data_IF_383056728544
#
_entry.id   IF_383056728544
#
_cell.length_a   1.000
_cell.length_b   1.000
_cell.length_c   1.000
_cell.angle_alpha   90.00
_cell.angle_beta   90.00
_cell.angle_gamma   90.00
#
_symmetry.space_group_name_H-M   'P 1'
#
loop_
_entity.id
_entity.type
_entity.pdbx_description
1 polymer ?
#
# COMPACT_ATOMS: atom_id res chain seq x y z
N UNK A 1 6.28 -28.57 -55.21
CA UNK A 1 5.63 -27.99 -54.00
C UNK A 1 7.09 -26.91 -53.49
N UNK A 2 6.10 -25.88 -53.81
CA UNK A 2 7.20 -24.75 -53.47
C UNK A 2 7.08 -24.20 -51.89
N UNK A 3 8.62 -24.66 -51.60
CA UNK A 3 8.65 -24.17 -50.21
C UNK A 3 8.82 -22.77 -50.46
N UNK A 4 7.84 -21.35 -50.32
CA UNK A 4 7.64 -20.58 -50.18
C UNK A 4 7.91 -19.82 -49.00
N UNK A 5 9.33 -19.73 -47.72
CA UNK A 5 9.24 -19.45 -46.90
C UNK A 5 9.03 -17.98 -47.15
N UNK A 6 7.58 -17.89 -46.47
CA UNK A 6 7.48 -16.23 -46.16
C UNK A 6 8.58 -16.18 -44.49
N UNK A 7 9.90 -15.31 -45.23
CA UNK A 7 10.40 -14.90 -44.40
C UNK A 7 9.68 -13.22 -43.86
N UNK A 8 9.43 -13.82 -42.47
CA UNK A 8 8.59 -12.69 -41.75
C UNK A 8 9.59 -11.23 -41.59
N UNK A 9 9.43 -10.10 -42.61
CA UNK A 9 10.33 -8.76 -42.31
C UNK A 9 9.74 -8.15 -41.19
N UNK A 10 10.38 -8.79 -40.08
CA UNK A 10 10.67 -7.79 -38.78
C UNK A 10 11.13 -6.70 -39.30
N UNK A 11 10.01 -5.45 -39.46
CA UNK A 11 10.18 -3.94 -38.67
C UNK A 11 10.85 -3.85 -37.54
N UNK A 12 12.02 -3.28 -37.23
CA UNK A 12 12.51 -2.38 -36.30
C UNK A 12 11.98 -1.45 -36.32
N UNK A 13 11.78 -0.59 -35.24
CA UNK A 13 11.42 0.70 -35.07
C UNK A 13 12.34 1.60 -34.60
N UNK A 14 13.20 1.52 -35.34
CA UNK A 14 14.57 2.51 -35.01
C UNK A 14 14.52 3.82 -34.88
N UNK A 15 13.66 4.12 -35.95
CA UNK A 15 13.28 5.85 -35.97
C UNK A 15 12.26 6.13 -34.51
N UNK A 16 11.83 5.24 -34.13
CA UNK A 16 11.14 5.81 -32.61
C UNK A 16 12.18 5.49 -31.31
N UNK A 17 13.11 4.63 -31.51
CA UNK A 17 14.33 4.73 -30.94
C UNK A 17 15.17 6.30 -30.75
N UNK A 18 15.50 6.64 -31.74
CA UNK A 18 16.07 7.69 -31.90
C UNK A 18 14.97 9.26 -31.76
N UNK A 19 13.81 9.11 -32.11
CA UNK A 19 12.65 10.07 -31.51
C UNK A 19 13.33 9.86 -29.87
N UNK A 20 13.15 9.16 -29.28
CA UNK A 20 13.02 8.90 -27.91
C UNK A 20 14.41 9.40 -27.40
N UNK A 21 15.56 8.93 -28.16
CA UNK A 21 16.78 9.44 -27.23
C UNK A 21 16.77 11.12 -27.74
N UNK A 22 16.81 11.26 -28.83
CA UNK A 22 16.56 12.58 -28.70
C UNK A 22 15.84 13.71 -28.09
N UNK A 23 14.56 13.05 -27.42
CA UNK A 23 14.17 13.92 -26.32
C UNK A 23 14.50 13.72 -25.22
N UNK A 24 14.45 12.73 -24.35
CA UNK A 24 14.49 12.13 -23.54
C UNK A 24 15.98 11.94 -22.78
N UNK A 25 16.55 10.75 -23.75
CA UNK A 25 17.81 10.28 -23.64
C UNK A 25 19.15 10.88 -23.17
N UNK A 26 19.45 11.98 -23.38
CA UNK A 26 20.36 13.09 -23.17
C UNK A 26 20.80 13.29 -21.66
N UNK A 27 19.65 13.42 -20.76
CA UNK A 27 19.48 13.46 -19.78
C UNK A 27 20.04 11.91 -18.75
N UNK A 28 19.80 11.26 -19.22
CA UNK A 28 19.91 9.49 -18.36
C UNK A 28 21.00 9.39 -18.16
N UNK A 29 22.16 9.81 -18.68
CA UNK A 29 23.77 9.67 -18.88
C UNK A 29 24.34 8.14 -19.18
N UNK A 30 23.31 7.02 -19.89
CA UNK A 30 23.66 6.12 -20.45
C UNK A 30 24.25 6.02 -21.83
N UNK A 31 24.56 4.85 -22.21
CA UNK A 31 25.60 4.43 -23.77
C UNK A 31 23.83 4.14 -24.44
N UNK A 32 24.10 4.89 -25.35
CA UNK A 32 23.07 5.52 -26.37
C UNK A 32 23.38 3.46 -27.21
N UNK A 33 24.55 3.42 -27.45
CA UNK A 33 24.87 2.21 -28.83
C UNK A 33 24.32 0.86 -27.72
N UNK A 34 24.84 0.92 -26.62
CA UNK A 34 24.78 -0.27 -25.91
C UNK A 34 22.98 -0.72 -25.68
N UNK A 35 22.23 1.11 -25.12
CA UNK A 35 20.73 0.56 -24.84
C UNK A 35 20.21 0.27 -26.20
N UNK A 36 20.38 0.55 -27.25
CA UNK A 36 19.95 0.35 -28.75
C UNK A 36 20.07 -0.78 -29.22
N UNK A 37 21.08 -1.72 -28.42
CA UNK A 37 20.98 -2.77 -28.97
C UNK A 37 20.21 -4.11 -28.40
N UNK A 38 20.24 -3.36 -27.23
CA UNK A 38 19.41 -4.35 -26.38
C UNK A 38 17.92 -4.50 -26.67
N UNK A 39 17.28 -2.50 -27.17
CA UNK A 39 16.31 -2.54 -27.66
C UNK A 39 16.20 -3.36 -28.65
N UNK A 40 17.19 -3.28 -30.11
CA UNK A 40 16.80 -4.31 -31.07
C UNK A 40 16.40 -5.83 -30.91
N UNK A 41 17.44 -6.30 -29.80
CA UNK A 41 17.15 -7.50 -29.49
C UNK A 41 15.70 -7.77 -28.75
N UNK A 42 15.46 -7.14 -28.12
CA UNK A 42 14.10 -7.07 -26.77
C UNK A 42 13.12 -6.81 -28.49
N UNK A 43 12.98 -5.87 -29.32
CA UNK A 43 11.96 -5.90 -30.23
C UNK A 43 11.82 -6.75 -31.31
N UNK A 44 13.12 -7.65 -32.06
CA UNK A 44 13.28 -8.55 -32.77
C UNK A 44 12.34 -9.98 -31.23
N UNK A 45 12.31 -9.94 -30.54
CA UNK A 45 12.33 -11.10 -29.73
C UNK A 45 10.49 -11.37 -29.20
N UNK A 46 10.04 -10.23 -29.36
CA UNK A 46 8.87 -9.54 -28.94
C UNK A 46 7.47 -9.77 -30.26
N UNK A 47 8.25 -9.14 -31.08
CA UNK A 47 7.22 -9.41 -32.87
C UNK A 47 7.72 -10.63 -33.15
N UNK A 48 8.60 -11.50 -32.94
CA UNK A 48 8.55 -12.88 -33.76
C UNK A 48 7.31 -13.59 -32.80
N UNK A 49 8.04 -12.93 -31.01
CA UNK A 49 6.54 -14.10 -30.40
C UNK A 49 5.14 -13.41 -30.91
N UNK A 50 5.13 -12.17 -31.36
CA UNK A 50 3.62 -11.89 -31.85
C UNK A 50 3.36 -11.95 -33.36
N UNK A 51 4.16 -12.65 -34.20
CA UNK A 51 3.86 -13.14 -35.54
C UNK A 51 3.83 -14.76 -35.70
N UNK A 52 4.16 -15.49 -33.84
CA UNK A 52 3.84 -16.62 -34.58
C UNK A 52 2.01 -16.76 -34.33
N UNK A 53 1.63 -17.18 -34.85
CA UNK A 53 0.30 -17.42 -35.51
C UNK A 53 -0.62 -18.50 -34.66
N UNK A 54 0.28 -19.03 -33.12
CA UNK A 54 -0.31 -19.79 -32.08
C UNK A 54 -0.79 -18.41 -31.03
N UNK A 55 -0.18 -17.18 -30.99
CA UNK A 55 -0.57 -16.27 -29.99
C UNK A 55 -1.35 -15.55 -30.64
N UNK A 56 -2.67 -15.87 -30.14
CA UNK A 56 -3.87 -15.39 -30.48
C UNK A 56 -4.41 -14.00 -29.65
N UNK A 57 -3.69 -13.36 -28.79
CA UNK A 57 -3.46 -12.70 -27.55
C UNK A 57 -3.59 -11.17 -28.00
N UNK A 58 -4.52 -10.62 -28.72
CA UNK A 58 -4.62 -9.20 -28.77
C UNK A 58 -3.93 -8.49 -28.37
N UNK A 59 -3.82 -8.48 -26.87
CA UNK A 59 -3.11 -7.67 -26.31
C UNK A 59 -1.75 -7.77 -26.06
N UNK A 60 -1.01 -8.36 -26.56
CA UNK A 60 0.44 -8.64 -26.50
C UNK A 60 0.51 -7.63 -28.11
N UNK A 61 -0.14 -7.54 -28.58
CA UNK A 61 0.32 -6.10 -29.65
C UNK A 61 0.66 -4.38 -29.25
N UNK A 62 -0.06 -4.07 -28.15
CA UNK A 62 0.35 -3.04 -27.96
C UNK A 62 1.25 -2.11 -26.64
N UNK A 63 2.42 -3.32 -27.09
CA UNK A 63 3.51 -2.65 -25.98
C UNK A 63 4.35 -1.43 -26.94
N UNK A 64 4.30 -0.60 -26.30
CA UNK A 64 4.31 0.90 -26.97
C UNK A 64 6.09 0.77 -26.72
N UNK A 65 6.94 1.66 -27.87
CA UNK A 65 8.21 1.45 -28.02
C UNK A 65 8.58 2.76 -26.99
N UNK A 66 8.00 3.15 -26.66
CA UNK A 66 8.54 4.24 -25.63
C UNK A 66 8.89 3.58 -24.29
N UNK A 67 7.59 2.47 -24.23
CA UNK A 67 7.39 2.57 -23.12
C UNK A 67 8.46 1.04 -22.81
N UNK A 68 8.87 0.24 -23.79
CA UNK A 68 10.21 -1.02 -24.02
C UNK A 68 11.31 -0.33 -23.78
N UNK A 69 11.56 0.84 -24.42
CA UNK A 69 12.89 1.86 -24.40
C UNK A 69 13.12 1.69 -22.57
N UNK A 70 12.35 3.10 -21.55
CA UNK A 70 11.95 3.40 -20.63
C UNK A 70 12.18 2.44 -19.54
N UNK A 71 11.53 1.20 -19.56
CA UNK A 71 12.03 -0.06 -19.39
C UNK A 71 13.52 -0.64 -19.26
N UNK A 72 14.33 -0.61 -20.49
CA UNK A 72 15.11 -0.89 -20.86
C UNK A 72 16.71 -0.34 -19.63
N UNK A 73 16.27 1.49 -19.88
CA UNK A 73 16.66 2.28 -19.01
C UNK A 73 17.22 1.72 -17.78
N UNK A 74 15.81 1.67 -16.91
CA UNK A 74 15.44 1.19 -15.68
C UNK A 74 16.27 0.11 -15.53
N UNK A 75 15.86 -0.80 -16.09
CA UNK A 75 16.36 -2.45 -15.98
C UNK A 75 18.13 -2.06 -15.71
N UNK A 76 18.85 -1.51 -16.55
CA UNK A 76 19.91 -0.77 -16.88
C UNK A 76 20.54 -0.22 -15.92
N UNK A 77 20.23 0.44 -15.35
CA UNK A 77 20.51 1.70 -14.12
C UNK A 77 20.28 1.10 -13.04
N UNK A 78 19.13 -0.19 -12.85
CA UNK A 78 18.92 -0.90 -12.11
C UNK A 78 20.50 -1.60 -11.49
N UNK A 79 20.58 -2.66 -12.28
CA UNK A 79 21.70 -3.54 -12.39
C UNK A 79 23.20 -3.04 -11.70
N UNK A 80 23.17 -1.69 -13.22
CA UNK A 80 24.60 -0.91 -12.75
C UNK A 80 24.86 -0.52 -11.70
N UNK A 81 23.60 0.20 -10.26
CA UNK A 81 23.74 0.37 -9.33
C UNK A 81 23.75 -0.64 -8.49
N UNK A 82 23.71 -1.44 -8.60
CA UNK A 82 24.42 -2.92 -7.77
C UNK A 82 25.40 -3.33 -8.08
N UNK A 83 25.91 -2.89 -8.67
CA UNK A 83 27.51 -2.75 -8.94
C UNK A 83 28.61 -1.90 -8.30
N UNK A 84 30.28 -1.84 -7.91
CA UNK A 84 31.00 -1.35 -7.68
C UNK A 84 31.62 -0.66 -9.09
N UNK A 85 32.34 0.54 -9.06
CA UNK A 85 32.41 1.57 -9.62
C UNK A 85 33.24 1.03 -10.81
N UNK A 86 34.34 0.11 -10.12
CA UNK A 86 35.05 -0.50 -11.31
C UNK A 86 34.86 -1.43 -12.24
N UNK A 87 33.44 -1.95 -11.81
CA UNK A 87 33.23 -3.17 -12.51
C UNK A 87 31.43 -2.52 -13.96
N UNK A 88 31.50 -1.42 -13.36
CA UNK A 88 30.06 -0.68 -14.24
C UNK A 88 31.04 -0.26 -15.89
N UNK A 89 32.21 0.03 -15.89
CA UNK A 89 32.33 0.04 -17.37
C UNK A 89 32.90 -0.96 -18.08
N UNK A 90 32.84 -2.26 -17.48
CA UNK A 90 32.92 -3.72 -18.57
C UNK A 90 31.51 -3.95 -18.27
N UNK A 91 30.54 -3.34 -17.90
CA UNK A 91 29.65 -4.47 -17.90
C UNK A 91 28.60 -4.20 -19.07
N UNK A 92 29.09 -3.55 -20.07
CA UNK A 92 28.27 -2.99 -21.13
C UNK A 92 28.94 -3.82 -22.34
N UNK A 93 29.99 -4.21 -21.89
CA UNK A 93 31.02 -5.33 -23.39
C UNK A 93 31.06 -6.71 -22.61
N UNK A 94 29.87 -6.90 -21.72
CA UNK A 94 29.79 -8.25 -21.21
C UNK A 94 28.68 -9.03 -22.27
N UNK A 95 29.10 -9.85 -23.04
CA UNK A 95 28.32 -10.59 -23.61
C UNK A 95 26.79 -10.99 -22.75
N UNK A 96 27.11 -11.90 -21.82
CA UNK A 96 26.33 -12.86 -20.70
C UNK A 96 25.66 -11.90 -20.41
N UNK A 97 26.19 -10.43 -19.62
CA UNK A 97 25.49 -9.26 -18.87
C UNK A 97 24.18 -9.04 -20.31
N UNK A 98 24.63 -8.90 -21.32
CA UNK A 98 23.46 -7.99 -22.81
C UNK A 98 22.95 -9.14 -22.56
N UNK A 99 22.83 -10.58 -22.47
CA UNK A 99 21.95 -11.78 -22.97
C UNK A 99 20.85 -11.82 -21.66
N UNK A 100 21.45 -11.61 -20.42
CA UNK A 100 20.55 -11.51 -19.28
C UNK A 100 19.82 -10.49 -19.15
N UNK A 101 20.10 -8.92 -19.75
CA UNK A 101 19.11 -7.67 -19.67
C UNK A 101 18.18 -8.21 -20.69
N UNK A 102 18.58 -8.67 -21.95
CA UNK A 102 17.57 -8.67 -22.89
C UNK A 102 16.38 -9.43 -22.57
N UNK A 103 16.74 -10.68 -21.73
CA UNK A 103 15.95 -11.95 -21.37
C UNK A 103 14.76 -11.25 -20.18
N UNK A 104 15.47 -10.47 -19.33
CA UNK A 104 14.80 -9.93 -18.67
C UNK A 104 14.09 -8.87 -18.33
N UNK A 105 14.32 -8.12 -19.39
CA UNK A 105 13.16 -7.20 -20.25
C UNK A 105 12.48 -7.73 -21.23
N UNK A 106 12.30 -8.42 -21.67
CA UNK A 106 11.80 -9.84 -22.52
C UNK A 106 10.63 -10.09 -21.79
N UNK A 107 11.20 -10.77 -20.61
CA UNK A 107 9.88 -11.48 -19.48
C UNK A 107 9.24 -10.54 -18.95
N UNK A 108 9.80 -9.42 -18.49
CA UNK A 108 9.52 -8.56 -17.68
C UNK A 108 8.26 -8.22 -18.51
N UNK A 109 8.28 -7.49 -19.60
CA UNK A 109 7.40 -6.90 -20.93
C UNK A 109 6.14 -8.03 -20.48
N UNK A 110 6.48 -9.18 -21.08
CA UNK A 110 5.26 -10.01 -21.30
C UNK A 110 4.52 -9.98 -20.16
N UNK A 111 5.32 -10.31 -19.03
CA UNK A 111 4.29 -10.42 -17.73
C UNK A 111 3.40 -9.23 -17.34
N UNK A 112 4.23 -7.79 -17.43
CA UNK A 112 3.30 -7.09 -17.14
C UNK A 112 2.45 -6.51 -18.03
N UNK A 113 2.81 -6.72 -19.42
CA UNK A 113 0.83 -7.11 -20.48
C UNK A 113 -0.16 -7.74 -19.72
N UNK A 114 0.44 -9.04 -19.55
CA UNK A 114 -0.76 -9.86 -18.67
C UNK A 114 -1.27 -9.46 -18.24
N UNK A 115 0.04 -8.69 -16.76
CA UNK A 115 -0.82 -7.67 -15.76
C UNK A 115 -1.55 -6.84 -15.56
N UNK A 116 -1.39 -5.94 -17.25
CA UNK A 116 -2.01 -4.90 -17.79
C UNK A 116 -3.48 -5.15 -18.35
N UNK A 117 -3.50 -6.30 -18.77
CA UNK A 117 -4.80 -7.03 -19.13
C UNK A 117 -5.98 -6.76 -18.25
N UNK A 118 -5.72 -7.63 -17.40
CA UNK A 118 -6.25 -7.70 -16.46
C UNK A 118 -7.23 -6.38 -15.67
N UNK A 119 -5.75 -5.38 -14.96
CA UNK A 119 -6.10 -4.28 -14.41
C UNK A 119 -6.56 -2.82 -15.69
N UNK A 120 -6.29 -3.25 -16.97
CA UNK A 120 -6.60 -1.69 -17.96
C UNK A 120 -7.66 -1.22 -18.00
N UNK A 121 -8.71 -2.37 -17.77
CA UNK A 121 -10.63 -2.01 -18.07
C UNK A 121 -10.62 -1.45 -16.04
N UNK A 122 -10.24 -1.78 -15.54
CA UNK A 122 -10.29 -1.31 -13.99
C UNK A 122 -9.70 -0.13 -13.98
N UNK A 123 -8.57 0.40 -14.33
CA UNK A 123 -7.67 1.00 -14.34
C UNK A 123 -8.15 2.33 -15.16
N UNK A 124 -8.83 1.96 -16.26
CA UNK A 124 -9.46 3.22 -17.02
C UNK A 124 -11.00 3.66 -16.33
N UNK A 125 -11.48 2.72 -15.63
CA UNK A 125 -12.22 3.28 -14.87
C UNK A 125 -12.61 3.28 -13.43
N UNK A 126 -11.40 3.30 -12.75
CA UNK A 126 -11.13 3.68 -11.19
C UNK A 126 -9.80 4.83 -11.40
N UNK A 127 -9.13 5.06 -12.46
CA UNK A 127 -7.66 5.20 -12.20
C UNK A 127 -7.64 6.93 -11.61
N UNK A 128 -8.73 7.49 -12.15
CA UNK A 128 -8.60 9.03 -11.44
C UNK A 128 -8.53 9.27 -10.04
N UNK A 129 -9.86 8.22 -9.44
CA UNK A 129 -10.38 7.64 -8.05
C UNK A 129 -9.50 7.17 -7.33
N UNK A 130 -8.20 6.55 -7.91
CA UNK A 130 -7.45 6.38 -7.10
C UNK A 130 -5.77 6.84 -7.03
N UNK A 131 -5.93 7.41 -8.14
CA UNK A 131 -4.18 7.69 -8.52
C UNK A 131 -4.27 9.09 -7.48
N UNK A 132 -5.34 9.65 -7.65
CA UNK A 132 -4.95 11.40 -6.67
C UNK A 132 -4.56 10.75 -5.20
N UNK A 133 -5.72 9.99 -4.31
CA UNK A 133 -5.33 8.96 -3.63
C UNK A 133 -3.82 9.07 -3.06
N UNK A 134 -3.41 8.24 -4.17
CA UNK A 134 -2.37 7.11 -4.25
C UNK A 134 -1.11 8.53 -3.93
N UNK A 135 -1.26 9.53 -4.65
CA UNK A 135 -0.32 10.01 -4.66
C UNK A 135 -0.44 11.12 -3.23
N UNK A 136 -1.93 11.12 -2.80
CA UNK A 136 -1.35 12.15 -1.09
C UNK A 136 -0.49 11.02 -0.44
N UNK A 137 -0.79 9.80 -0.50
CA UNK A 137 -0.23 8.63 0.38
C UNK A 137 1.15 8.54 0.28
N UNK A 138 1.31 8.74 -0.85
CA UNK A 138 3.21 8.72 -1.23
C UNK A 138 3.70 9.78 -0.63
N UNK A 139 3.07 11.32 -0.86
CA UNK A 139 3.43 12.54 -0.17
C UNK A 139 3.99 12.65 1.66
N UNK A 140 2.81 12.01 2.54
CA UNK A 140 2.91 11.84 3.56
C UNK A 140 3.62 10.80 3.73
N UNK A 141 4.47 9.73 3.16
CA UNK A 141 5.53 8.93 3.48
C UNK A 141 6.66 9.50 3.19
N UNK A 142 6.71 10.57 2.29
CA UNK A 142 7.99 11.06 2.06
C UNK A 142 8.12 12.10 2.99
N UNK A 143 7.18 12.52 3.62
CA UNK A 143 6.78 13.14 5.17
C UNK A 143 7.40 12.64 6.00
N UNK A 144 6.48 11.01 6.54
CA UNK A 144 7.01 10.64 7.78
C UNK A 144 8.37 9.90 7.76
N UNK A 145 8.71 9.95 6.88
CA UNK A 145 10.62 9.00 6.58
C UNK A 145 11.18 10.28 6.80
N UNK A 146 11.15 11.87 6.85
CA UNK A 146 11.61 12.70 7.26
C UNK A 146 11.67 12.95 8.65
N UNK A 147 10.89 13.05 9.34
CA UNK A 147 10.21 13.16 10.63
C UNK A 147 11.69 12.47 11.54
N UNK A 148 11.64 13.30 12.99
CA UNK A 148 12.48 13.26 13.99
C UNK A 148 12.16 12.97 14.66
N UNK A 149 12.13 11.72 15.66
CA UNK A 149 11.39 11.42 16.55
C UNK A 149 11.86 11.29 18.29
N UNK A 150 11.07 11.69 18.98
CA UNK A 150 12.03 11.53 20.16
C UNK A 150 12.45 10.02 20.57
N UNK A 151 13.40 9.77 20.54
CA UNK A 151 13.74 8.13 21.20
C UNK A 151 13.20 7.82 22.08
N UNK A 152 13.03 8.47 23.10
CA UNK A 152 12.48 8.56 24.49
C UNK A 152 11.07 8.01 24.44
N UNK A 153 10.26 8.16 23.68
CA UNK A 153 8.83 8.15 23.41
C UNK A 153 8.28 6.90 22.73
N UNK A 154 8.18 6.31 23.36
CA UNK A 154 7.24 5.31 22.94
C UNK A 154 6.38 5.35 21.99
N UNK A 155 5.68 6.10 22.51
CA UNK A 155 3.86 6.95 22.05
C UNK A 155 4.42 7.17 20.68
N UNK A 156 5.45 8.29 20.20
CA UNK A 156 5.46 8.95 18.92
C UNK A 156 6.24 7.84 18.21
N UNK A 157 6.76 6.80 18.66
CA UNK A 157 7.58 5.80 17.33
C UNK A 157 6.41 4.78 17.23
N UNK A 158 5.63 4.84 18.42
CA UNK A 158 4.46 3.65 18.15
C UNK A 158 3.66 4.60 16.94
N UNK A 159 2.84 5.88 16.84
CA UNK A 159 1.91 6.04 15.89
C UNK A 159 2.67 6.42 14.91
N UNK A 160 4.10 6.55 14.63
CA UNK A 160 4.81 6.41 13.32
C UNK A 160 4.96 5.17 12.87
N UNK A 161 5.11 3.82 12.78
CA UNK A 161 4.88 2.85 13.38
C UNK A 161 3.58 2.45 12.01
N UNK A 162 2.19 2.99 13.54
CA UNK A 162 1.15 2.38 12.66
C UNK A 162 0.72 3.54 11.77
N UNK A 163 1.15 5.07 11.53
CA UNK A 163 1.06 5.50 10.34
C UNK A 163 1.23 5.01 9.33
N UNK A 164 3.10 4.60 9.18
CA UNK A 164 3.66 3.68 8.22
C UNK A 164 2.70 2.71 7.34
N UNK A 165 1.97 1.79 8.37
CA UNK A 165 1.04 0.39 8.26
C UNK A 165 -0.10 1.28 7.76
N UNK A 166 -0.83 2.09 8.24
CA UNK A 166 -1.84 2.54 7.43
C UNK A 166 -2.12 3.05 6.11
N UNK A 167 -0.79 3.32 5.84
CA UNK A 167 -0.69 4.35 4.13
C UNK A 167 -0.07 3.13 3.76
N UNK A 168 0.64 2.09 4.14
CA UNK A 168 0.80 0.57 3.32
C UNK A 168 -0.41 0.23 3.05
N UNK A 169 -1.49 -0.25 4.32
CA UNK A 169 -2.64 -0.45 4.06
C UNK A 169 -3.77 -0.02 2.77
N UNK A 170 -3.77 1.20 2.67
CA UNK A 170 -4.58 2.33 2.07
C UNK A 170 -3.86 2.09 0.38
N UNK A 171 -2.70 2.28 -0.02
CA UNK A 171 -2.45 1.48 -1.32
C UNK A 171 -2.64 0.47 -1.38
N UNK A 172 -2.26 -0.88 -0.88
CA UNK A 172 -2.82 -1.92 -1.03
C UNK A 172 -4.28 -1.79 -1.15
N UNK A 173 -5.31 -0.95 -1.01
CA UNK A 173 -6.42 -1.45 -0.78
C UNK A 173 -7.00 -0.73 -2.67
N UNK A 174 -6.75 0.97 -2.60
CA UNK A 174 -6.31 0.95 -3.64
C UNK A 174 -6.06 0.28 -5.28
N UNK A 175 -4.78 -0.13 -4.90
CA UNK A 175 -4.27 -1.37 -5.89
C UNK A 175 -4.99 -2.32 -6.29
N UNK A 176 -5.63 -2.84 -5.28
CA UNK A 176 -6.86 -4.60 -5.31
C UNK A 176 -7.49 -4.07 -5.94
N UNK A 177 -8.42 -2.79 -5.90
CA UNK A 177 -9.19 -2.29 -6.93
C UNK A 177 -8.88 -1.67 -7.92
N UNK A 178 -7.77 -1.61 -8.37
CA UNK A 178 -7.06 -1.46 -9.84
C UNK A 178 -6.84 -2.51 -10.19
N UNK A 179 -6.87 -3.53 -9.59
CA UNK A 179 -6.46 -5.06 -10.30
C UNK A 179 -7.69 -5.97 -10.16
N UNK A 180 -9.18 -5.28 -9.90
CA UNK A 180 -10.13 -6.21 -10.19
C UNK A 180 -10.40 -7.18 -8.56
N UNK A 181 -9.87 -6.96 -7.70
CA UNK A 181 -10.04 -7.38 -6.77
C UNK A 181 -10.51 -6.89 -5.21
N UNK A 182 -11.66 -6.50 -5.73
CA UNK A 182 -13.06 -6.01 -4.80
C UNK A 182 -13.05 -6.53 -3.56
N UNK A 183 -13.05 -7.29 -3.34
CA UNK A 183 -12.99 -8.15 -2.16
C UNK A 183 -11.90 -8.78 -1.24
N UNK A 184 -10.46 -8.52 -2.01
CA UNK A 184 -9.18 -8.33 -1.24
C UNK A 184 -9.60 -7.16 -0.84
N UNK A 185 -9.95 -6.54 -1.61
CA UNK A 185 -9.62 -4.69 -1.24
C UNK A 185 -10.45 -4.29 0.32
N UNK A 186 -11.83 -4.90 0.16
CA UNK A 186 -12.58 -4.88 1.23
C UNK A 186 -11.69 -5.61 2.59
N UNK A 187 -11.64 -6.24 2.43
CA UNK A 187 -10.42 -7.39 3.73
C UNK A 187 -9.38 -6.50 4.13
N UNK A 188 -8.63 -5.67 3.15
CA UNK A 188 -7.79 -5.01 2.93
C UNK A 188 -8.07 -3.91 4.04
N UNK A 189 -9.36 -3.08 3.52
CA UNK A 189 -9.43 -1.69 4.12
C UNK A 189 -10.24 -2.33 5.79
N UNK A 190 -10.98 -3.39 5.93
CA UNK A 190 -11.39 -3.63 7.04
C UNK A 190 -9.81 -3.58 8.75
N UNK A 191 -8.72 -4.58 7.96
CA UNK A 191 -7.20 -4.31 8.49
C UNK A 191 -7.42 -2.83 8.62
N UNK A 192 -7.03 -2.00 7.78
CA UNK A 192 -6.56 -0.59 7.91
C UNK A 192 -7.59 0.26 8.73
N UNK A 193 -9.25 -0.18 9.08
CA UNK A 193 -9.78 0.27 9.88
C UNK A 193 -9.74 0.21 11.16
N UNK A 194 -9.14 -1.31 11.29
CA UNK A 194 -9.33 -1.83 12.91
C UNK A 194 -7.64 -0.90 13.44
N UNK A 195 -6.60 -0.65 12.62
CA UNK A 195 -5.68 -0.12 12.83
C UNK A 195 -5.66 1.68 13.35
N UNK A 196 -6.61 1.90 12.47
CA UNK A 196 -7.07 3.20 12.25
C UNK A 196 -7.34 4.02 13.69
N UNK A 197 -8.39 2.65 14.39
CA UNK A 197 -9.45 2.59 15.37
C UNK A 197 -8.07 2.67 16.85
N UNK A 198 -7.18 1.77 16.32
CA UNK A 198 -5.69 1.83 18.04
C UNK A 198 -5.31 2.95 17.12
N UNK A 199 -4.89 3.43 16.01
CA UNK A 199 -3.92 4.92 16.15
C UNK A 199 -4.91 6.16 16.94
N UNK A 200 -6.35 5.98 16.63
CA UNK A 200 -6.87 7.33 17.34
C UNK A 200 -6.95 7.04 18.86
N UNK A 201 -7.35 5.53 19.68
CA UNK A 201 -7.12 5.24 20.75
C UNK A 201 -5.23 5.96 21.70
N UNK A 202 -4.55 5.30 20.74
CA UNK A 202 -3.45 6.07 21.28
C UNK A 202 -2.88 7.31 21.22
N UNK A 203 -3.66 7.81 20.17
CA UNK A 203 -3.53 9.46 20.04
C UNK A 203 -4.15 10.50 21.30
N UNK A 204 -5.34 9.74 21.86
CA UNK A 204 -6.30 10.01 22.95
C UNK A 204 -5.47 9.65 24.17
N UNK A 205 -4.63 8.81 24.35
CA UNK A 205 -4.01 8.29 25.66
C UNK A 205 -2.79 9.07 25.77
N UNK A 206 -2.11 8.59 26.82
CA UNK A 206 -0.67 9.16 27.14
C UNK A 206 0.45 8.20 26.96
N UNK A 207 1.49 8.09 27.21
CA UNK A 207 2.83 7.24 27.26
C UNK A 207 2.46 5.94 27.88
N UNK A 208 1.88 5.67 28.77
CA UNK A 208 1.35 4.48 29.09
C UNK A 208 0.39 3.78 28.57
N UNK A 209 -0.74 4.27 27.89
CA UNK A 209 -1.59 3.50 26.89
C UNK A 209 -0.73 2.96 25.83
N UNK A 210 0.51 3.58 24.96
CA UNK A 210 1.71 3.07 24.44
C UNK A 210 2.00 2.02 24.89
N UNK A 211 2.59 2.11 26.08
CA UNK A 211 3.44 0.50 26.41
C UNK A 211 2.49 -0.39 26.93
N UNK A 212 1.46 0.08 27.32
CA UNK A 212 0.17 -0.94 27.55
C UNK A 212 -0.02 -1.96 26.55
N UNK A 213 -0.05 -1.13 25.15
CA UNK A 213 -0.51 -1.80 23.31
C UNK A 213 1.00 -2.67 23.42
N UNK A 214 2.18 -2.40 23.54
CA UNK A 214 3.36 -3.42 23.64
C UNK A 214 3.22 -4.52 24.58
N UNK A 215 2.99 -4.00 25.77
CA UNK A 215 2.33 -5.46 26.58
C UNK A 215 1.48 -6.39 26.53
N UNK A 216 0.57 -5.67 25.73
CA UNK A 216 -0.49 -6.52 25.55
C UNK A 216 0.11 -7.54 23.63
N UNK A 217 0.78 -7.18 23.33
CA UNK A 217 1.72 -8.01 22.29
C UNK A 217 2.18 -9.21 22.66
N UNK A 218 2.85 -8.94 23.90
CA UNK A 218 3.74 -10.01 24.48
C UNK A 218 2.43 -10.69 25.50
N UNK A 219 1.41 -10.17 26.02
CA UNK A 219 0.17 -11.27 26.69
C UNK A 219 -0.33 -12.73 25.19
N UNK A 220 -0.15 -11.97 24.31
CA UNK A 220 -0.89 -12.51 23.16
C UNK A 220 0.20 -13.46 22.48
N UNK A 221 1.30 -13.07 22.41
CA UNK A 221 2.39 -14.42 22.22
C UNK A 221 2.55 -15.13 22.85
N UNK A 222 1.96 -15.06 24.20
CA UNK A 222 2.44 -15.86 25.73
C UNK A 222 1.37 -16.61 25.34
N UNK A 223 -0.18 -16.01 25.07
CA UNK A 223 -1.28 -17.26 24.74
C UNK A 223 -1.65 -18.09 23.92
N UNK A 224 -0.81 -17.51 22.86
CA UNK A 224 -0.42 -18.35 21.52
C UNK A 224 0.41 -19.65 21.69
N UNK A 225 1.21 -19.79 23.08
CA UNK A 225 2.45 -20.20 22.86
C UNK A 225 3.34 -20.16 22.31
N UNK A 226 3.35 -19.17 21.77
CA UNK A 226 5.05 -18.71 21.18
C UNK A 226 6.45 -18.38 22.36
N UNK A 227 5.99 -18.31 23.39
CA UNK A 227 7.15 -17.96 24.38
C UNK A 227 7.75 -19.16 25.08
N UNK A 228 8.34 -19.98 25.31
CA UNK A 228 8.51 -21.18 25.65
C UNK A 228 9.67 -20.81 26.97
N UNK A 229 10.66 -20.50 27.44
CA UNK A 229 10.92 -19.68 28.31
C UNK A 229 10.04 -19.58 29.95
N UNK A 230 10.36 -20.29 30.86
CA UNK A 230 9.50 -19.97 31.97
C UNK A 230 9.89 -18.88 32.72
N UNK A 231 11.30 -18.50 32.82
CA UNK A 231 11.34 -17.30 33.60
C UNK A 231 10.74 -15.97 32.82
N UNK A 232 10.78 -16.03 31.57
CA UNK A 232 10.00 -15.31 31.10
C UNK A 232 8.50 -15.05 31.23
N UNK A 233 8.12 -16.44 31.10
CA UNK A 233 6.52 -16.76 31.00
C UNK A 233 6.04 -16.27 32.64
N UNK A 234 6.83 -16.36 34.03
CA UNK A 234 6.56 -16.25 34.38
C UNK A 234 6.85 -14.28 34.99
N UNK A 235 7.28 -13.36 34.38
CA UNK A 235 7.43 -12.27 34.39
C UNK A 235 6.19 -11.60 33.23
N UNK A 236 6.00 -12.57 32.17
CA UNK A 236 4.82 -12.15 31.55
C UNK A 236 3.05 -12.58 32.75
N UNK A 237 3.38 -13.28 32.95
CA UNK A 237 1.97 -13.86 34.53
C UNK A 237 1.73 -12.52 35.09
N UNK A 238 3.14 -12.09 35.52
CA UNK A 238 3.35 -10.98 37.04
C UNK A 238 2.89 -9.88 36.43
N UNK A 239 3.32 -9.41 35.12
CA UNK A 239 2.86 -8.24 34.54
C UNK A 239 1.56 -7.85 34.25
N UNK A 240 1.02 -9.25 33.92
CA UNK A 240 -0.45 -9.60 32.98
C UNK A 240 -1.35 -9.19 34.49
N UNK A 241 -1.07 -9.73 35.67
CA UNK A 241 -1.54 -10.02 36.62
C UNK A 241 -1.48 -8.61 37.42
N UNK A 242 -0.63 -7.65 37.15
CA UNK A 242 -0.58 -6.29 37.87
C UNK A 242 -1.48 -5.64 37.09
N UNK A 243 -1.32 -5.59 35.87
CA UNK A 243 -2.17 -5.16 34.81
C UNK A 243 -3.79 -5.14 35.31
N UNK A 244 -4.00 -6.23 35.25
CA UNK A 244 -5.39 -6.41 35.30
C UNK A 244 -6.25 -5.68 36.44
N UNK A 245 -5.14 -6.22 37.69
CA UNK A 245 -5.22 -5.84 39.09
C UNK A 245 -5.31 -4.19 39.26
N UNK A 246 -4.82 -3.29 38.60
CA UNK A 246 -4.65 -2.39 38.03
C UNK A 246 -5.97 -1.48 37.79
N UNK A 247 -6.03 -2.27 36.77
CA UNK A 247 -7.61 -2.24 35.72
C UNK A 247 -8.97 -2.35 36.50
N UNK A 248 -9.11 -3.15 37.66
CA UNK A 248 -9.85 -3.77 38.41
C UNK A 248 -10.52 -5.17 37.54
N UNK A 249 -9.72 -5.44 36.63
CA UNK A 249 -10.61 -6.74 35.75
C UNK A 249 -10.78 -7.79 36.52
N UNK A 250 -11.83 -8.68 36.16
CA UNK A 250 -12.06 -10.03 36.79
C UNK A 250 -11.61 -11.12 36.14
N UNK A 251 -10.80 -12.07 37.15
CA UNK A 251 -10.17 -13.10 36.34
C UNK A 251 -10.87 -14.12 34.95
N UNK A 252 -12.06 -14.04 35.30
CA UNK A 252 -13.14 -14.57 33.92
C UNK A 252 -12.75 -13.98 32.74
N UNK A 253 -12.40 -12.61 32.75
CA UNK A 253 -11.88 -11.88 31.34
C UNK A 253 -10.57 -11.82 31.00
N UNK A 254 -9.65 -12.68 31.53
CA UNK A 254 -8.36 -12.95 31.23
C UNK A 254 -7.92 -12.74 29.81
N UNK A 255 -9.26 -13.83 29.08
CA UNK A 255 -8.62 -13.79 27.48
C UNK A 255 -8.72 -12.65 26.91
N UNK A 256 -10.49 -11.86 26.94
CA UNK A 256 -10.78 -10.73 26.79
C UNK A 256 -9.31 -9.74 26.61
N UNK A 257 -9.51 -9.82 27.76
CA UNK A 257 -7.75 -8.70 28.68
C UNK A 257 -7.03 -9.42 27.59
N UNK A 258 -6.24 -10.31 27.46
CA UNK A 258 -4.99 -10.28 26.62
C UNK A 258 -5.26 -9.45 24.76
N UNK A 259 -6.47 -9.64 24.72
CA UNK A 259 -6.80 -9.10 23.26
C UNK A 259 -6.94 -7.41 23.39
N UNK A 260 -7.91 -6.97 24.00
CA UNK A 260 -7.94 -5.56 24.05
C UNK A 260 -7.69 -4.63 25.57
N UNK A 261 -7.25 -5.52 26.66
CA UNK A 261 -7.27 -4.63 28.25
C UNK A 261 -6.73 -3.74 27.76
N UNK A 262 -5.68 -3.22 26.45
CA UNK A 262 -4.96 -2.20 26.65
C UNK A 262 -5.72 -0.96 26.57
N UNK A 263 -6.84 -1.00 26.06
CA UNK A 263 -8.08 0.17 26.00
C UNK A 263 -7.95 0.83 26.85
N UNK A 264 -8.02 0.08 28.03
CA UNK A 264 -9.13 0.42 29.64
C UNK A 264 -7.62 1.31 30.02
N UNK A 265 -6.38 1.44 29.82
CA UNK A 265 -5.39 2.49 30.09
C UNK A 265 -6.09 3.92 29.27
N UNK A 266 -6.83 4.42 28.56
CA UNK A 266 -7.06 5.53 28.27
C UNK A 266 -7.80 5.73 29.46
N UNK A 267 -9.13 5.18 30.21
CA UNK A 267 -10.06 5.41 31.13
C UNK A 267 -9.23 5.01 32.75
N UNK A 268 -8.10 4.28 32.82
CA UNK A 268 -7.16 3.90 34.02
C UNK A 268 -8.19 3.16 34.87
N UNK A 269 -9.60 2.46 33.96
CA UNK A 269 -9.79 1.75 34.63
C UNK A 269 -11.14 1.23 33.67
N UNK A 270 -11.50 -0.69 34.38
CA UNK A 270 -12.22 -1.57 33.37
C UNK A 270 -13.64 -0.83 34.09
N UNK A 271 -14.25 -0.84 32.57
CA UNK A 271 -16.26 -0.41 33.16
C UNK A 271 -16.85 -1.57 32.35
N UNK A 272 -17.08 -2.88 33.17
CA UNK A 272 -17.92 -3.97 33.09
C UNK A 272 -19.15 -3.54 32.30
N UNK A 273 -19.95 -2.04 32.30
CA UNK A 273 -21.37 -1.95 31.99
C UNK A 273 -21.14 -1.44 30.48
N UNK A 274 -20.19 -0.71 29.78
CA UNK A 274 -20.17 0.17 28.74
C UNK A 274 -19.31 -0.66 28.23
N UNK A 275 -18.03 -1.62 28.50
CA UNK A 275 -17.20 -2.13 27.56
C UNK A 275 -17.32 -3.85 27.84
N UNK A 276 -17.02 -3.98 26.35
CA UNK A 276 -17.32 -5.23 25.97
C UNK A 276 -15.81 -6.20 25.86
N UNK A 277 -14.89 -5.83 25.67
CA UNK A 277 -13.42 -5.71 25.35
C UNK A 277 -13.84 -6.85 23.82
N UNK A 278 -14.25 -6.34 22.90
CA UNK A 278 -14.20 -6.59 21.67
C UNK A 278 -13.39 -5.58 20.59
N UNK A 279 -13.40 -5.91 19.35
CA UNK A 279 -13.41 -4.46 18.65
C UNK A 279 -14.70 -3.68 18.23
N UNK A 280 -15.68 -4.25 18.26
CA UNK A 280 -16.90 -3.51 17.75
C UNK A 280 -17.55 -2.57 19.06
N UNK A 281 -17.64 -3.29 20.17
CA UNK A 281 -18.26 -2.90 21.53
C UNK A 281 -17.42 -1.67 22.03
N UNK A 282 -15.70 -1.89 21.86
CA UNK A 282 -14.79 -1.26 22.71
C UNK A 282 -14.01 -0.33 21.68
N UNK A 283 -13.03 -0.93 20.87
CA UNK A 283 -12.20 -0.09 20.52
C UNK A 283 -12.82 0.61 19.46
N UNK A 284 -13.52 0.41 18.57
CA UNK A 284 -14.48 1.29 17.50
C UNK A 284 -15.27 2.41 17.96
N UNK A 285 -15.97 1.62 19.01
CA UNK A 285 -16.30 3.02 20.41
C UNK A 285 -15.63 4.03 21.16
N UNK A 286 -14.62 3.50 21.41
CA UNK A 286 -13.40 4.70 21.74
C UNK A 286 -12.66 5.60 20.50
N UNK A 287 -13.06 4.46 19.74
CA UNK A 287 -11.91 5.35 18.59
C UNK A 287 -12.83 6.65 18.12
N UNK A 288 -14.09 6.28 18.41
CA UNK A 288 -15.33 7.60 17.88
C UNK A 288 -15.81 7.25 16.11
N UNK A 289 -15.73 5.72 15.65
CA UNK A 289 -15.66 5.56 14.64
C UNK A 289 -16.97 4.74 14.43
N UNK A 290 -17.87 4.97 14.80
CA UNK A 290 -18.70 3.88 15.19
C UNK A 290 -19.82 3.69 13.99
N UNK A 291 -20.07 4.67 13.11
CA UNK A 291 -20.26 5.17 12.02
C UNK A 291 -19.78 4.09 10.85
N UNK A 292 -18.83 3.45 10.64
CA UNK A 292 -17.69 2.57 10.34
C UNK A 292 -18.61 1.06 10.05
N UNK A 293 -19.52 0.80 11.21
CA UNK A 293 -20.18 -0.83 11.38
C UNK A 293 -20.50 -1.79 10.87
N UNK A 294 -21.57 -0.43 10.07
CA UNK A 294 -22.14 -1.36 9.19
C UNK A 294 -21.31 -2.08 7.94
N UNK A 295 -20.23 -1.35 7.53
CA UNK A 295 -19.31 -1.43 6.52
C UNK A 295 -18.11 -2.75 7.00
N UNK A 296 -18.17 -2.73 8.36
CA UNK A 296 -16.63 -3.01 9.04
C UNK A 296 -17.39 -4.77 8.72
N UNK A 297 -18.66 -4.83 9.14
CA UNK A 297 -19.17 -6.11 9.08
C UNK A 297 -19.51 -6.49 7.45
N UNK A 298 -20.00 -5.91 6.76
CA UNK A 298 -19.75 -6.36 5.53
C UNK A 298 -18.59 -6.69 5.19
N UNK A 299 -17.38 -6.37 6.01
CA UNK A 299 -16.35 -6.45 5.37
C UNK A 299 -15.79 -8.11 6.15
N UNK A 300 -16.06 -7.84 7.71
CA UNK A 300 -15.57 -9.16 8.06
C UNK A 300 -16.54 -10.51 7.76
N UNK A 301 -17.86 -10.15 6.85
CA UNK A 301 -18.24 -11.71 6.41
C UNK A 301 -17.52 -11.87 5.06
N UNK A 302 -16.94 -10.99 4.40
CA UNK A 302 -16.16 -10.98 2.87
C UNK A 302 -14.80 -11.94 3.78
N UNK A 303 -14.56 -11.32 4.71
CA UNK A 303 -13.39 -12.37 5.16
C UNK A 303 -12.99 -13.65 5.68
N UNK A 304 -14.58 -13.65 6.25
CA UNK A 304 -14.79 -14.79 6.90
C UNK A 304 -15.62 -16.05 5.76
N UNK A 305 -15.44 -15.85 4.52
CA UNK A 305 -15.78 -16.78 3.13
C UNK A 305 -17.07 -17.09 3.03
N UNK A 306 -18.37 -16.16 3.46
CA UNK A 306 -19.40 -16.08 3.71
C UNK A 306 -20.28 -16.32 2.34
N UNK A 307 -21.31 -16.40 1.41
CA UNK A 307 -21.78 -16.14 0.21
C UNK A 307 -21.52 -14.86 -0.35
N UNK A 308 -21.39 -14.06 0.56
CA UNK A 308 -21.03 -12.60 0.32
C UNK A 308 -19.54 -12.62 -0.56
N UNK A 309 -18.93 -13.28 0.11
CA UNK A 309 -17.37 -13.52 -0.81
C UNK A 309 -17.98 -13.68 -2.39
N UNK A 310 -18.64 -14.55 -2.44
CA UNK A 310 -18.47 -15.06 -3.97
C UNK A 310 -19.75 -14.47 -4.89
N UNK A 311 -20.70 -14.04 -4.27
CA UNK A 311 -21.79 -13.65 -5.08
C UNK A 311 -21.98 -12.33 -4.88
N UNK A 312 -21.08 -11.05 -4.29
CA UNK A 312 -21.33 -9.86 -3.75
C UNK A 312 -21.24 -9.17 -5.52
N UNK A 313 -22.15 -8.21 -5.87
CA UNK A 313 -22.13 -7.68 -6.89
C UNK A 313 -20.71 -6.52 -6.89
N UNK A 314 -20.03 -6.77 -7.61
CA UNK A 314 -18.53 -6.04 -8.03
C UNK A 314 -18.54 -4.82 -8.00
N UNK A 315 -19.64 -4.11 -8.70
CA UNK A 315 -19.68 -2.70 -8.73
C UNK A 315 -20.12 -2.32 -7.68
N UNK A 316 -21.12 -2.53 -6.85
CA UNK A 316 -21.33 -2.32 -5.54
C UNK A 316 -20.08 -2.32 -4.45
N UNK A 317 -19.74 -3.38 -4.78
CA UNK A 317 -18.79 -3.15 -3.73
C UNK A 317 -16.75 -2.93 -4.05
N UNK A 318 -17.03 -2.70 -5.02
CA UNK A 318 -15.97 -1.64 -5.27
C UNK A 318 -16.38 -0.20 -4.94
N UNK A 319 -17.51 0.68 -5.13
CA UNK A 319 -17.59 1.89 -5.20
C UNK A 319 -17.51 1.96 -3.84
N UNK A 320 -18.44 1.22 -2.88
CA UNK A 320 -18.53 1.25 -1.85
C UNK A 320 -16.92 1.39 -0.53
N UNK A 321 -16.25 0.06 -1.26
CA UNK A 321 -14.76 0.17 -1.01
C UNK A 321 -13.71 1.43 -1.16
N UNK A 322 -13.66 2.10 -2.34
CA UNK A 322 -13.86 3.58 -2.38
C UNK A 322 -13.79 4.77 -1.90
N UNK A 323 -15.60 4.53 -1.21
CA UNK A 323 -16.18 5.64 -0.87
C UNK A 323 -15.16 5.33 0.93
N UNK A 324 -15.28 4.53 1.71
CA UNK A 324 -15.12 4.37 3.03
C UNK A 324 -13.63 4.48 2.74
N UNK A 325 -12.48 4.21 1.85
CA UNK A 325 -11.62 4.27 2.07
C UNK A 325 -11.42 6.10 2.08
N UNK A 326 -11.60 6.67 1.23
CA UNK A 326 -11.75 8.29 0.90
C UNK A 326 -12.34 8.85 2.32
N UNK A 327 -13.13 8.45 3.14
CA UNK A 327 -13.58 9.00 4.44
C UNK A 327 -12.89 8.42 5.30
N UNK A 328 -12.36 7.42 5.40
CA UNK A 328 -11.18 6.75 6.80
C UNK A 328 -9.70 7.72 6.10
N UNK A 329 -9.52 8.07 5.10
CA UNK A 329 -8.10 8.62 4.53
C UNK A 329 -8.34 9.94 5.00
N UNK A 330 -9.30 10.82 5.06
CA UNK A 330 -9.53 12.22 5.53
C UNK A 330 -9.61 11.98 6.83
N UNK A 331 -9.41 11.29 7.71
CA UNK A 331 -9.80 11.04 9.09
C UNK A 331 -8.79 11.12 9.72
N UNK A 332 -7.46 9.85 8.53
CA UNK A 332 -6.17 9.59 8.97
C UNK A 332 -5.29 10.92 8.37
N UNK A 333 -5.63 11.50 7.70
CA UNK A 333 -5.05 12.87 7.49
C UNK A 333 -4.92 13.60 8.24
N UNK A 334 -6.18 13.78 8.60
CA UNK A 334 -6.01 14.48 9.61
C UNK A 334 -5.57 14.53 11.04
N UNK A 335 -5.50 13.11 11.41
CA UNK A 335 -4.59 12.59 12.19
C UNK A 335 -3.55 13.43 12.34
N UNK A 336 -2.53 12.73 11.01
CA UNK A 336 -1.32 12.74 10.63
C UNK A 336 -0.85 13.96 10.81
N UNK A 337 -1.75 15.42 10.32
CA UNK A 337 -1.12 16.57 10.34
C UNK A 337 -1.21 17.00 11.83
N UNK A 338 -2.08 16.69 12.69
CA UNK A 338 -1.99 17.14 14.24
C UNK A 338 -1.34 16.27 15.01
N UNK A 339 -0.69 15.46 14.58
CA UNK A 339 0.47 14.48 15.05
C UNK A 339 1.69 15.49 14.78
N UNK A 340 1.50 15.82 13.41
CA UNK A 340 3.21 16.56 12.97
C UNK A 340 3.01 17.64 13.59
N UNK A 341 1.81 18.55 13.46
CA UNK A 341 2.08 19.93 14.24
C UNK A 341 2.25 19.97 15.51
N UNK A 342 0.98 19.26 16.40
CA UNK A 342 0.67 18.72 18.03
C UNK A 342 2.00 18.22 18.79
N UNK A 343 2.21 17.05 18.45
CA UNK A 343 2.80 16.25 18.90
C UNK A 343 4.47 16.37 18.75
N UNK A 344 4.54 16.70 17.70
CA UNK A 344 6.02 16.99 17.04
C UNK A 344 6.11 18.03 16.93
N UNK A 345 5.40 19.59 17.21
CA UNK A 345 6.19 20.72 17.00
C UNK A 345 6.31 20.74 15.92
N UNK A 346 6.05 20.40 15.01
CA UNK A 346 6.27 21.14 13.22
C UNK A 346 5.64 21.94 12.37
N UNK A 347 6.14 22.89 12.22
CA UNK A 347 5.69 24.07 11.66
C UNK A 347 5.99 24.25 9.92
N UNK A 348 5.63 24.98 9.43
CA UNK A 348 5.95 25.74 8.06
C UNK A 348 7.77 26.51 8.03
N UNK A 349 7.59 26.86 9.33
CA UNK A 349 9.31 27.67 9.62
C UNK A 349 10.12 26.99 10.00
N UNK A 350 9.81 25.89 10.73
CA UNK A 350 10.98 24.70 11.35
C UNK A 350 11.53 23.52 10.68
N UNK A 351 9.75 23.18 9.68
CA UNK A 351 10.27 22.01 8.54
C UNK A 351 9.45 22.43 7.30
N UNK A 352 10.93 22.49 6.22
CA UNK A 352 10.46 22.37 4.80
C UNK A 352 9.58 21.15 4.65
N UNK A 353 10.24 20.01 4.96
CA UNK A 353 9.10 18.61 4.43
C UNK A 353 7.41 18.82 4.53
N UNK A 354 6.95 19.35 5.90
CA UNK A 354 5.81 19.70 6.67
C UNK A 354 5.20 20.96 6.01
N UNK A 355 6.06 22.28 5.14
CA UNK A 355 5.62 23.44 4.39
C UNK A 355 5.16 22.92 3.22
N UNK A 356 6.27 21.73 2.17
CA UNK A 356 5.90 21.44 1.30
C UNK A 356 4.50 20.69 1.19
N UNK A 357 4.73 19.14 2.34
CA UNK A 357 3.17 19.07 2.17
C UNK A 357 2.12 19.86 2.20
N UNK A 358 2.23 21.02 3.39
CA UNK A 358 1.16 21.74 3.17
C UNK A 358 0.48 22.35 1.87
N UNK A 359 1.57 22.82 1.22
CA UNK A 359 1.72 23.43 0.05
C UNK A 359 0.96 22.40 -1.26
N UNK A 360 1.44 21.34 -1.29
CA UNK A 360 0.56 20.16 -2.30
C UNK A 360 -0.58 20.03 -1.46
N UNK A 361 -1.01 19.96 0.12
CA UNK A 361 -2.37 19.86 0.14
C UNK A 361 -3.10 20.44 -0.60
N UNK A 362 -2.99 22.27 0.10
CA UNK A 362 -3.66 23.28 -0.20
C UNK A 362 -3.87 22.93 -2.15
N UNK A 363 -3.23 22.86 -2.77
CA UNK A 363 -3.09 22.44 -4.75
C UNK A 363 -3.74 21.66 -4.71
N UNK A 364 -4.08 20.22 -4.43
CA UNK A 364 -5.15 18.70 -4.96
C UNK A 364 -5.90 18.93 -3.98
N UNK A 365 -5.70 19.25 -2.79
CA UNK A 365 -7.05 18.85 -2.07
C UNK A 365 -8.43 18.95 -2.66
N UNK A 366 -8.82 20.18 -2.94
CA UNK A 366 -9.93 20.05 -3.51
C UNK A 366 -10.31 19.69 -4.54
N UNK A 367 -9.61 18.98 -5.44
CA UNK A 367 -9.38 17.59 -6.69
C UNK A 367 -10.26 16.36 -5.82
N UNK A 368 -9.30 16.26 -4.66
CA UNK A 368 -9.34 15.03 -4.16
C UNK A 368 -11.19 15.05 -3.30
N UNK A 369 -11.79 16.08 -3.20
CA UNK A 369 -13.02 16.09 -2.54
C UNK A 369 -14.11 15.95 -3.60
N UNK A 370 -13.60 16.70 -4.85
CA UNK A 370 -14.92 16.95 -5.85
C UNK A 370 -14.83 15.19 -6.20
N UNK A 371 -13.84 14.28 -6.15
CA UNK A 371 -13.78 12.91 -6.62
C UNK A 371 -14.49 12.07 -5.71
N UNK A 372 -14.21 12.83 -4.18
CA UNK A 372 -15.40 11.93 -3.31
C UNK A 372 -16.29 12.46 -3.65
N UNK A 373 -16.90 13.45 -3.80
CA UNK A 373 -18.20 13.65 -4.21
C UNK A 373 -18.59 12.90 -5.56
N UNK A 374 -18.15 12.38 -6.33
CA UNK A 374 -18.90 11.91 -7.46
C UNK A 374 -18.99 10.65 -7.09
N UNK A 375 -18.15 9.94 -6.20
CA UNK A 375 -17.87 8.48 -5.41
C UNK A 375 -19.13 8.62 -4.81
N UNK A 376 -19.35 9.46 -4.26
CA UNK A 376 -20.37 9.83 -3.40
C UNK A 376 -22.00 9.26 -4.00
N UNK A 377 -22.21 10.46 -5.04
CA UNK A 377 -23.01 9.76 -5.85
C UNK A 377 -23.42 8.89 -6.45
N UNK A 378 -22.16 8.46 -6.99
CA UNK A 378 -22.44 7.10 -7.71
C UNK A 378 -23.03 5.81 -6.67
N UNK A 379 -22.38 6.12 -5.03
CA UNK A 379 -22.90 5.12 -4.13
C UNK A 379 -23.97 4.78 -3.72
N UNK A 380 -24.57 6.22 -3.39
CA UNK A 380 -25.86 6.51 -3.41
C UNK A 380 -26.90 5.89 -4.42
N UNK A 381 -26.87 6.16 -5.79
CA UNK A 381 -27.65 5.42 -7.28
C UNK A 381 -27.16 4.08 -7.05
N UNK A 382 -26.66 3.40 -6.41
CA UNK A 382 -25.98 1.81 -6.49
C UNK A 382 -26.59 1.34 -5.07
N UNK A 383 -27.40 2.05 -4.09
CA UNK A 383 -28.03 1.77 -2.23
C UNK A 383 -29.18 1.72 -2.77
N UNK A 384 -29.61 2.40 -3.60
CA UNK A 384 -31.42 2.84 -3.82
C UNK A 384 -31.57 1.88 -4.96
#
# INVERSE_FOLDING_TARGET
MDENQNKLIIQIDENLFEVFWNTYGANLKLNKEFIKKVFIAVDIKYKTLIADSTVTDVLLKNVGVFDMINYICAEHVFHSNLLKAELKDKLESDENYFNQLVNICYDKLIINEYRGIDSKAVISKYSVETSLLTMFINRMFVLLGQIKLNPNSVKQKLQADIFGKCFMLIKSTLNQLCDGLETEAMSSWRTFHELLCVLRVISKGDEEVAKAYFRHLTYGAYNRGEIKDEAEIEKILASMAKDMQTLEVKKANKEKFINYGWIHWVYKRYNDEEVKMNFLGDLQKVADLTEYKKYYEIASDVTHSTPLLVYANKTNLTTTTLKITYESFFVLETMFINWCSNDLGLSPSNSKAFYDYLLFKKSYKPKVEIIFQIINKKHTLITK
#
